data_IF_971302503440
#
_entry.id   IF_971302503440
#
_cell.length_a   1.000
_cell.length_b   1.000
_cell.length_c   1.000
_cell.angle_alpha   90.00
_cell.angle_beta   90.00
_cell.angle_gamma   90.00
#
_symmetry.space_group_name_H-M   'P 1'
#
loop_
_entity.id
_entity.type
_entity.pdbx_description
1 polymer ?
#
# COMPACT_ATOMS: atom_id res chain seq x y z
N UNK A 1 47.13 -47.68 15.44
CA UNK A 1 47.31 -47.12 16.59
C UNK A 1 45.66 -48.18 17.31
N UNK A 2 46.09 -48.73 18.91
CA UNK A 2 45.24 -50.02 19.00
C UNK A 2 43.48 -49.45 19.45
N UNK A 3 42.74 -49.84 19.33
CA UNK A 3 42.14 -50.63 19.87
C UNK A 3 41.82 -50.77 21.25
N UNK A 4 40.34 -50.91 22.01
CA UNK A 4 39.78 -51.60 23.25
C UNK A 4 40.12 -51.22 24.85
N UNK A 5 38.97 -50.46 25.21
CA UNK A 5 38.22 -50.82 26.22
C UNK A 5 38.52 -51.83 27.19
N UNK A 6 38.51 -51.43 28.50
CA UNK A 6 38.12 -52.62 29.69
C UNK A 6 37.60 -51.07 30.87
N UNK A 7 36.32 -51.39 31.66
CA UNK A 7 35.83 -52.72 32.29
C UNK A 7 36.58 -51.97 33.74
N UNK A 8 35.98 -51.77 35.09
CA UNK A 8 34.99 -52.69 35.70
C UNK A 8 34.26 -51.43 36.97
N UNK A 9 32.68 -51.55 36.81
CA UNK A 9 32.27 -51.96 38.42
C UNK A 9 33.11 -51.68 39.66
N UNK A 10 31.63 -50.92 40.62
CA UNK A 10 31.83 -51.83 41.83
C UNK A 10 30.66 -50.66 42.90
N UNK A 11 29.51 -51.38 42.43
CA UNK A 11 28.54 -51.30 44.14
C UNK A 11 27.85 -50.50 45.04
N UNK A 12 27.07 -49.80 45.33
CA UNK A 12 25.82 -50.43 46.37
C UNK A 12 24.52 -49.68 45.69
N UNK A 13 23.54 -50.83 45.41
CA UNK A 13 22.61 -50.88 46.58
C UNK A 13 21.16 -50.22 47.07
N UNK A 14 20.08 -49.93 46.87
CA UNK A 14 18.86 -50.98 47.48
C UNK A 14 17.96 -50.41 46.61
N UNK A 15 17.18 -51.33 46.14
CA UNK A 15 15.60 -51.80 46.35
C UNK A 15 14.33 -51.31 46.13
N UNK A 16 13.69 -51.63 45.14
CA UNK A 16 12.22 -52.30 45.06
C UNK A 16 11.35 -51.25 44.50
N UNK A 17 10.67 -51.71 43.14
CA UNK A 17 8.88 -51.57 43.02
C UNK A 17 8.59 -50.99 41.56
N UNK A 18 8.59 -52.49 41.06
CA UNK A 18 7.69 -52.66 39.89
C UNK A 18 6.79 -51.57 39.15
N UNK A 19 6.54 -51.24 37.61
CA UNK A 19 6.86 -52.62 36.56
C UNK A 19 6.17 -51.67 35.39
N UNK A 20 6.88 -51.58 33.96
CA UNK A 20 6.47 -51.36 32.68
C UNK A 20 5.28 -50.27 32.68
N UNK A 21 5.50 -49.58 31.51
CA UNK A 21 4.52 -49.02 30.74
C UNK A 21 5.45 -48.12 29.89
N UNK A 22 5.64 -49.26 28.99
CA UNK A 22 6.24 -48.80 27.74
C UNK A 22 4.55 -48.23 26.46
N UNK A 23 4.77 -47.17 25.87
CA UNK A 23 4.47 -47.13 24.03
C UNK A 23 4.55 -45.58 24.08
N UNK A 24 4.87 -45.21 23.57
CA UNK A 24 4.80 -44.44 21.76
C UNK A 24 3.40 -43.71 22.09
N UNK A 25 3.80 -42.46 21.27
CA UNK A 25 3.60 -41.20 20.59
C UNK A 25 3.06 -39.44 20.82
N UNK A 26 3.92 -39.12 20.84
CA UNK A 26 3.68 -37.56 19.96
C UNK A 26 3.40 -36.49 20.37
N UNK A 27 3.62 -35.55 20.06
CA UNK A 27 3.92 -33.91 20.21
C UNK A 27 2.37 -33.42 20.06
N UNK A 28 1.91 -32.52 21.26
CA UNK A 28 0.59 -32.25 21.63
C UNK A 28 0.10 -30.91 20.27
N UNK A 29 -0.74 -31.33 19.80
CA UNK A 29 -2.46 -30.63 19.29
C UNK A 29 -1.70 -29.15 19.03
N UNK A 30 -1.45 -28.50 17.85
CA UNK A 30 -2.34 -28.61 17.29
C UNK A 30 -4.03 -27.54 17.11
N UNK A 31 -3.83 -26.47 17.01
CA UNK A 31 -5.18 -25.61 17.62
C UNK A 31 -5.99 -26.33 16.31
N UNK A 32 -7.65 -26.24 17.61
CA UNK A 32 -8.91 -26.67 16.53
C UNK A 32 -9.25 -25.54 17.19
N UNK A 33 -10.13 -24.67 16.01
CA UNK A 33 -11.12 -23.58 16.16
C UNK A 33 -12.75 -24.03 17.08
N UNK A 34 -12.96 -23.31 17.94
CA UNK A 34 -13.92 -23.88 18.91
C UNK A 34 -15.08 -22.84 18.10
N UNK A 35 -16.10 -22.95 18.02
CA UNK A 35 -17.78 -22.34 17.62
C UNK A 35 -17.94 -21.34 18.74
N UNK A 36 -18.20 -19.90 18.36
CA UNK A 36 -18.56 -19.04 19.09
C UNK A 36 -19.78 -18.97 19.17
N UNK A 37 -20.38 -19.50 20.42
CA UNK A 37 -21.71 -19.51 21.06
C UNK A 37 -22.28 -18.05 21.30
N UNK A 38 -23.42 -17.77 21.06
CA UNK A 38 -23.57 -16.32 21.16
C UNK A 38 -24.35 -15.97 22.38
N UNK A 39 -24.21 -14.68 23.47
CA UNK A 39 -24.30 -14.69 24.96
C UNK A 39 -25.58 -14.58 25.13
N UNK A 40 -25.83 -14.83 26.02
CA UNK A 40 -27.35 -14.35 26.79
C UNK A 40 -27.86 -13.45 27.24
N UNK A 41 -28.60 -12.68 26.46
CA UNK A 41 -28.85 -11.42 27.55
C UNK A 41 -29.81 -12.04 28.66
N UNK A 42 -28.90 -10.80 29.40
CA UNK A 42 -29.76 -10.46 30.55
C UNK A 42 -28.43 -10.48 31.62
N UNK A 43 -28.01 -9.04 31.99
CA UNK A 43 -28.26 -7.95 33.42
C UNK A 43 -27.99 -6.84 33.02
N UNK A 44 -29.21 -6.01 32.96
CA UNK A 44 -28.25 -4.37 33.10
C UNK A 44 -28.73 -3.65 34.49
N UNK A 45 -27.57 -4.52 35.20
CA UNK A 45 -26.91 -3.42 36.54
C UNK A 45 -26.06 -2.56 36.06
N UNK A 46 -26.22 -1.46 37.09
CA UNK A 46 -25.52 -0.12 36.12
C UNK A 46 -24.01 -0.14 37.07
N UNK A 47 -22.96 -0.10 36.68
CA UNK A 47 -21.61 0.53 37.27
C UNK A 47 -20.47 0.03 36.31
N UNK A 48 -20.79 -0.77 34.82
CA UNK A 48 -19.56 -0.43 34.21
C UNK A 48 -18.97 0.90 33.25
N UNK A 49 -18.37 1.82 34.26
CA UNK A 49 -17.69 2.81 33.12
C UNK A 49 -16.80 2.30 32.21
N UNK A 50 -17.94 2.03 30.71
CA UNK A 50 -17.41 2.37 29.73
C UNK A 50 -16.46 2.96 29.49
N UNK A 51 -15.14 2.43 29.27
CA UNK A 51 -14.17 2.99 28.52
C UNK A 51 -14.96 3.77 27.03
N UNK A 52 -14.69 4.34 27.03
CA UNK A 52 -15.49 4.82 25.43
C UNK A 52 -14.49 4.19 24.70
N UNK A 53 -14.95 2.89 23.30
CA UNK A 53 -14.46 2.41 22.56
C UNK A 53 -14.03 3.97 21.56
N UNK A 54 -12.59 4.27 21.19
CA UNK A 54 -11.99 5.27 20.69
C UNK A 54 -13.04 5.07 19.81
N UNK A 55 -13.77 6.27 19.23
CA UNK A 55 -14.52 6.82 18.18
C UNK A 55 -13.82 6.74 17.15
N UNK A 56 -14.08 5.82 15.67
CA UNK A 56 -13.48 5.49 14.82
C UNK A 56 -14.14 7.03 14.16
N UNK A 57 -12.90 7.62 14.26
CA UNK A 57 -12.53 9.14 13.17
C UNK A 57 -12.87 8.73 12.03
N UNK A 58 -13.64 9.46 11.43
CA UNK A 58 -13.92 8.95 9.53
C UNK A 58 -12.86 9.18 9.25
N UNK A 59 -12.35 8.54 7.91
CA UNK A 59 -11.21 8.51 7.20
C UNK A 59 -11.28 10.06 6.65
N UNK A 60 -9.88 10.72 6.68
CA UNK A 60 -9.76 11.66 5.54
C UNK A 60 -10.06 11.85 4.30
N UNK A 61 -11.48 12.78 3.85
CA UNK A 61 -11.14 12.60 2.44
C UNK A 61 -10.76 13.45 1.75
N UNK A 62 -10.03 13.12 0.36
CA UNK A 62 -8.98 14.08 -0.42
C UNK A 62 -9.85 14.33 -1.67
N UNK A 63 -9.77 16.08 -2.09
CA UNK A 63 -10.50 15.99 -3.34
C UNK A 63 -9.62 15.63 -4.85
N UNK A 64 -10.66 15.33 -5.57
CA UNK A 64 -9.78 15.21 -7.13
C UNK A 64 -9.49 16.74 -7.58
N UNK A 65 -7.65 17.13 -8.06
CA UNK A 65 -6.69 18.14 -8.64
C UNK A 65 -6.56 17.43 -10.35
N UNK A 66 -7.16 17.89 -11.09
CA UNK A 66 -6.69 17.99 -12.71
C UNK A 66 -5.28 18.42 -12.84
N UNK A 67 -4.33 18.27 -13.49
CA UNK A 67 -3.13 18.81 -13.88
C UNK A 67 -3.84 19.35 -15.16
N UNK A 68 -3.87 20.71 -15.19
CA UNK A 68 -4.40 21.33 -16.43
C UNK A 68 -3.28 21.61 -17.58
N UNK A 69 -1.95 21.73 -17.45
CA UNK A 69 -0.85 22.14 -17.78
C UNK A 69 -0.24 20.80 -18.84
N UNK A 70 -0.95 19.54 -18.49
CA UNK A 70 -0.49 18.27 -19.32
C UNK A 70 -1.29 18.24 -20.09
N UNK A 71 -2.34 18.66 -20.87
CA UNK A 71 -2.80 18.74 -22.29
C UNK A 71 -1.52 19.59 -23.11
N UNK A 72 -0.58 20.39 -23.16
CA UNK A 72 -0.19 21.27 -23.08
C UNK A 72 0.97 20.63 -23.84
N UNK A 73 1.55 19.29 -23.14
CA UNK A 73 2.59 18.49 -22.87
C UNK A 73 2.02 16.71 -23.43
N UNK A 74 0.88 16.90 -24.36
CA UNK A 74 0.60 16.02 -24.63
C UNK A 74 0.59 14.51 -23.80
N UNK A 75 0.66 14.81 -22.39
CA UNK A 75 -0.11 14.16 -21.11
C UNK A 75 -1.48 13.66 -21.19
N UNK A 76 -2.25 13.31 -21.58
CA UNK A 76 -3.48 12.83 -21.22
C UNK A 76 -3.72 11.23 -21.36
N UNK A 77 -4.67 11.08 -20.29
CA UNK A 77 -5.29 9.38 -19.74
C UNK A 77 -5.48 8.80 -21.38
N UNK A 78 -5.82 7.06 -21.87
CA UNK A 78 -6.45 6.68 -22.61
C UNK A 78 -7.59 7.49 -23.29
N UNK A 79 -8.19 8.01 -22.89
CA UNK A 79 -9.17 8.62 -23.56
C UNK A 79 -9.43 9.96 -24.39
N UNK A 80 -8.25 10.49 -23.82
CA UNK A 80 -7.96 12.17 -24.07
C UNK A 80 -8.10 12.76 -22.73
N UNK A 81 -8.39 12.25 -21.72
CA UNK A 81 -9.13 13.40 -20.41
C UNK A 81 -7.81 13.93 -19.72
N UNK A 82 -7.59 14.95 -19.18
CA UNK A 82 -6.44 15.64 -18.14
C UNK A 82 -6.18 14.14 -17.29
N UNK A 83 -5.30 13.78 -17.10
CA UNK A 83 -4.58 12.86 -15.86
C UNK A 83 -4.50 14.04 -14.40
N UNK A 84 -4.97 12.91 -13.42
CA UNK A 84 -5.34 13.93 -12.12
C UNK A 84 -4.46 12.99 -10.75
N UNK A 85 -4.87 13.78 -9.67
CA UNK A 85 -4.06 13.18 -7.88
C UNK A 85 -4.83 13.53 -7.34
N UNK A 86 -4.95 13.15 -6.07
CA UNK A 86 -5.14 13.59 -4.77
C UNK A 86 -3.84 14.01 -3.77
N UNK A 87 -3.91 15.27 -3.02
CA UNK A 87 -3.26 15.76 -2.63
C UNK A 87 -3.71 16.43 -1.17
N UNK A 88 -3.16 16.05 -0.04
CA UNK A 88 -2.89 16.58 1.27
C UNK A 88 -1.65 16.90 1.84
N UNK A 89 -1.97 17.94 2.30
CA UNK A 89 -0.61 18.97 2.47
C UNK A 89 -0.15 18.31 4.29
N UNK A 90 0.90 18.72 4.06
CA UNK A 90 1.57 18.16 5.35
C UNK A 90 1.59 19.57 6.54
N UNK A 91 2.04 19.38 7.23
CA UNK A 91 2.24 19.87 8.54
C UNK A 91 3.25 19.82 9.44
N UNK A 92 3.83 20.97 10.56
CA UNK A 92 4.53 20.74 11.41
C UNK A 92 6.20 20.28 10.85
N UNK A 93 6.80 19.51 11.61
CA UNK A 93 8.37 19.02 11.10
C UNK A 93 7.98 18.13 9.52
N UNK A 94 6.76 17.52 8.87
CA UNK A 94 6.23 16.61 7.57
C UNK A 94 6.00 17.85 6.66
N UNK A 95 5.96 19.33 7.50
CA UNK A 95 5.09 20.43 6.05
C UNK A 95 6.05 20.44 5.04
N UNK A 96 7.23 20.16 5.00
CA UNK A 96 8.41 19.84 3.95
C UNK A 96 9.00 18.59 3.27
N UNK A 97 8.20 17.73 3.25
CA UNK A 97 8.44 16.62 3.29
C UNK A 97 7.32 15.32 2.43
N UNK A 98 7.55 14.91 1.85
CA UNK A 98 6.73 14.22 0.20
C UNK A 98 6.19 13.42 0.26
N UNK A 99 5.11 12.58 0.29
CA UNK A 99 4.56 11.09 -0.06
C UNK A 99 4.12 10.97 -1.12
N UNK A 100 4.57 10.19 -2.31
CA UNK A 100 3.56 10.22 -3.08
C UNK A 100 3.40 8.93 -3.87
N UNK A 101 2.06 8.43 -3.78
CA UNK A 101 2.00 7.07 -3.92
C UNK A 101 0.90 6.94 -5.14
N UNK A 102 1.54 6.18 -6.05
CA UNK A 102 0.62 5.56 -7.40
C UNK A 102 -0.10 4.64 -7.12
N UNK A 103 -1.33 5.25 -7.59
CA UNK A 103 -2.45 4.07 -7.54
C UNK A 103 -1.90 2.84 -8.61
N UNK A 104 -2.47 1.91 -8.42
CA UNK A 104 -2.32 0.39 -9.61
C UNK A 104 -3.55 0.74 -10.21
N UNK A 105 -3.45 -0.32 -11.20
CA UNK A 105 -4.47 -0.84 -12.30
C UNK A 105 -4.28 -1.75 -13.31
N UNK A 106 -3.49 -2.47 -12.87
CA UNK A 106 -2.57 -3.70 -13.82
C UNK A 106 -2.68 -2.81 -15.06
N UNK A 107 -2.33 -3.57 -16.18
CA UNK A 107 -2.24 -3.14 -17.64
C UNK A 107 -3.73 -3.72 -18.71
N UNK A 108 -3.70 -3.03 -20.06
CA UNK A 108 -4.66 -3.90 -21.09
C UNK A 108 -3.76 -3.76 -21.72
N UNK A 109 -3.71 -5.05 -22.28
CA UNK A 109 -2.96 -6.25 -23.20
C UNK A 109 -3.38 -6.40 -24.03
N UNK A 110 -4.19 -5.95 -24.78
CA UNK A 110 -4.65 -5.73 -26.11
C UNK A 110 -5.87 -4.40 -26.10
N UNK A 111 -6.11 -3.51 -27.51
CA UNK A 111 -6.90 -2.81 -28.05
C UNK A 111 -8.01 -3.04 -27.10
N UNK A 112 -8.95 -4.33 -27.74
CA UNK A 112 -9.57 -4.30 -27.09
C UNK A 112 -10.47 -3.59 -25.40
N UNK A 113 -9.46 -4.40 -24.72
CA UNK A 113 -9.44 -4.54 -23.06
C UNK A 113 -9.08 -2.74 -23.08
N UNK A 114 -8.28 -1.93 -23.43
CA UNK A 114 -7.89 -0.93 -24.02
C UNK A 114 -8.91 0.27 -23.74
N UNK A 115 -9.85 -0.37 -24.95
CA UNK A 115 -11.04 0.27 -25.53
C UNK A 115 -12.16 0.42 -24.02
N UNK A 116 -12.26 -0.91 -23.32
CA UNK A 116 -13.10 -0.93 -22.31
C UNK A 116 -12.51 -0.42 -21.25
N UNK A 117 -11.41 0.15 -21.28
CA UNK A 117 -10.41 0.43 -19.85
C UNK A 117 -10.78 1.66 -19.90
N UNK A 118 -10.81 2.78 -21.26
CA UNK A 118 -11.09 4.28 -20.98
C UNK A 118 -11.97 4.90 -20.94
N UNK A 119 -13.35 3.98 -20.63
CA UNK A 119 -14.81 3.87 -20.29
C UNK A 119 -14.56 3.70 -18.97
N UNK A 120 -13.60 3.43 -17.88
CA UNK A 120 -13.57 3.47 -16.60
C UNK A 120 -12.66 4.36 -15.44
N UNK A 121 -12.55 4.42 -14.44
CA UNK A 121 -11.83 5.03 -13.75
C UNK A 121 -10.12 4.94 -13.97
N UNK A 122 -9.70 3.71 -14.46
CA UNK A 122 -8.53 3.91 -15.09
C UNK A 122 -7.74 3.52 -16.30
N UNK A 123 -9.10 4.72 -16.92
CA UNK A 123 -8.59 4.93 -18.15
C UNK A 123 -9.26 6.44 -18.37
N UNK A 124 -10.05 7.30 -17.92
CA UNK A 124 -10.50 8.73 -17.89
C UNK A 124 -10.45 9.13 -16.33
N UNK A 125 -10.08 10.45 -16.52
CA UNK A 125 -10.05 11.16 -15.11
C UNK A 125 -12.22 11.47 -15.33
N UNK A 126 -13.14 11.62 -16.32
CA UNK A 126 -14.22 11.60 -16.25
C UNK A 126 -14.99 10.46 -15.57
N UNK A 127 -14.32 9.68 -15.22
CA UNK A 127 -14.67 8.44 -14.16
C UNK A 127 -14.45 8.30 -13.25
N UNK A 128 -13.50 9.08 -12.70
CA UNK A 128 -12.40 9.20 -11.74
C UNK A 128 -13.79 9.80 -10.13
N UNK A 129 -13.47 9.15 -9.11
CA UNK A 129 -14.05 9.30 -7.81
C UNK A 129 -13.31 11.29 -7.34
N UNK A 130 -14.24 11.74 -7.12
CA UNK A 130 -14.13 13.13 -7.12
C UNK A 130 -13.73 13.40 -5.55
N UNK A 131 -13.50 12.69 -4.48
CA UNK A 131 -12.93 12.84 -3.25
C UNK A 131 -12.69 10.96 -3.08
N UNK A 132 -11.57 10.87 -2.43
CA UNK A 132 -11.58 9.54 -2.15
C UNK A 132 -10.63 9.80 -0.72
N UNK A 133 -10.67 8.55 0.24
CA UNK A 133 -10.15 8.03 1.61
C UNK A 133 -8.92 8.31 1.46
N UNK A 134 -7.97 8.75 2.28
CA UNK A 134 -6.69 8.59 2.65
C UNK A 134 -6.27 7.30 3.86
N UNK A 135 -6.38 6.40 3.37
CA UNK A 135 -6.09 5.54 4.26
C UNK A 135 -4.49 4.52 4.53
N UNK A 136 -4.32 3.91 6.03
CA UNK A 136 -2.96 3.02 5.43
C UNK A 136 -2.14 4.33 5.56
N UNK A 137 -0.83 4.17 4.77
CA UNK A 137 0.46 5.03 4.78
C UNK A 137 -0.12 6.12 3.60
N UNK A 138 -1.26 6.46 3.73
CA UNK A 138 -1.74 8.27 3.12
C UNK A 138 -2.50 8.60 4.05
N UNK A 139 -2.65 8.33 5.52
CA UNK A 139 -3.71 7.84 6.75
C UNK A 139 -2.98 9.61 6.77
N UNK A 140 -3.87 10.49 7.50
CA UNK A 140 -3.34 11.16 8.85
C UNK A 140 -3.14 11.13 9.86
N UNK A 141 -3.58 9.81 10.72
CA UNK A 141 -3.54 9.63 11.65
C UNK A 141 -1.89 8.82 12.05
N UNK A 142 -1.62 9.43 13.28
CA UNK A 142 -0.12 8.86 13.35
C UNK A 142 -0.40 6.98 13.87
N UNK A 143 -1.72 7.17 14.82
CA UNK A 143 -2.09 5.03 14.75
C UNK A 143 -1.66 4.26 13.91
N UNK A 144 -2.17 4.91 12.75
CA UNK A 144 -1.96 4.27 10.94
C UNK A 144 -0.89 4.51 10.47
N UNK A 145 -0.59 5.83 10.56
CA UNK A 145 0.78 6.11 9.41
C UNK A 145 1.61 6.76 10.47
N UNK A 146 2.72 6.02 11.17
CA UNK A 146 3.46 6.74 12.04
C UNK A 146 4.53 7.71 11.39
N UNK A 147 5.04 7.13 10.24
CA UNK A 147 6.17 7.93 9.72
C UNK A 147 5.76 8.59 8.59
N UNK A 148 4.35 8.83 7.87
CA UNK A 148 3.95 10.24 7.55
C UNK A 148 2.63 10.63 7.45
N UNK A 149 2.49 10.38 8.47
CA UNK A 149 0.73 11.20 9.11
C UNK A 149 0.90 12.58 8.96
N UNK A 150 2.22 13.62 8.38
CA UNK A 150 1.90 14.61 9.04
C UNK A 150 3.04 15.33 7.53
N UNK A 151 2.78 14.21 6.72
CA UNK A 151 3.61 15.02 5.56
C UNK A 151 2.90 15.61 4.25
N UNK A 152 3.17 15.85 3.27
CA UNK A 152 2.49 16.18 2.05
C UNK A 152 2.48 14.73 1.32
N UNK A 153 0.88 14.20 1.11
CA UNK A 153 0.39 12.84 0.56
C UNK A 153 -0.06 12.89 -0.51
N UNK A 154 0.44 12.76 -1.44
CA UNK A 154 -0.11 12.52 -2.69
C UNK A 154 -0.44 11.21 -3.40
N UNK A 155 -1.79 10.91 -3.96
CA UNK A 155 -1.91 9.49 -4.42
C UNK A 155 -2.08 10.16 -6.11
N UNK A 156 -1.27 9.46 -7.04
CA UNK A 156 -1.47 9.25 -8.55
C UNK A 156 -2.37 8.90 -8.67
N UNK A 157 -3.23 9.13 -9.45
CA UNK A 157 -4.32 8.93 -9.80
C UNK A 157 -3.89 7.67 -11.51
N UNK A 158 -4.04 6.62 -11.88
CA UNK A 158 -3.85 5.58 -12.55
C UNK A 158 -4.78 5.71 -14.14
N UNK A 159 -4.37 6.10 -14.94
CA UNK A 159 -5.27 6.42 -16.36
C UNK A 159 -4.68 5.70 -17.82
N UNK A 160 -3.08 5.57 -17.78
CA UNK A 160 -2.69 5.45 -19.02
C UNK A 160 -2.87 3.94 -19.82
N UNK A 161 -3.28 2.94 -19.09
CA UNK A 161 -2.87 1.29 -19.03
C UNK A 161 -1.51 0.84 -19.36
N UNK A 162 -0.57 1.93 -19.04
CA UNK A 162 0.38 1.38 -19.33
C UNK A 162 1.13 1.04 -17.65
N UNK A 163 1.40 1.46 -16.76
CA UNK A 163 1.78 1.74 -15.11
C UNK A 163 2.73 2.73 -15.81
N UNK A 164 2.14 3.99 -15.91
CA UNK A 164 3.20 5.19 -16.11
C UNK A 164 4.00 5.06 -16.78
N UNK A 165 4.45 3.89 -17.84
CA UNK A 165 5.88 3.36 -18.68
C UNK A 165 5.95 3.84 -20.01
N UNK A 166 4.61 3.90 -20.98
CA UNK A 166 4.47 4.11 -22.13
C UNK A 166 4.30 5.83 -22.79
N UNK A 167 4.68 5.75 -23.57
CA UNK A 167 4.58 6.88 -24.88
C UNK A 167 3.76 6.87 -26.15
N UNK A 168 3.10 5.84 -26.21
CA UNK A 168 2.70 5.69 -27.73
C UNK A 168 0.91 6.12 -28.31
N UNK A 169 0.34 5.82 -29.16
CA UNK A 169 -0.50 6.12 -29.23
C UNK A 169 -1.59 5.02 -30.54
N UNK A 170 -2.85 4.32 -30.60
CA UNK A 170 -3.47 3.97 -31.36
C UNK A 170 -4.55 4.92 -32.00
N UNK A 171 -4.41 5.39 -32.86
CA UNK A 171 -5.12 6.62 -33.78
C UNK A 171 -6.66 5.61 -34.02
N UNK A 172 -6.47 4.95 -34.64
CA UNK A 172 -7.72 3.87 -35.29
C UNK A 172 -8.81 3.79 -34.04
N UNK A 173 -8.13 3.43 -32.63
CA UNK A 173 -8.67 2.82 -31.54
C UNK A 173 -9.34 3.94 -30.98
N UNK A 174 -8.77 5.39 -31.52
CA UNK A 174 -8.61 6.62 -30.21
C UNK A 174 -8.22 6.26 -28.75
N UNK A 175 -7.19 5.66 -29.06
CA UNK A 175 -6.47 5.48 -27.41
C UNK A 175 -5.12 6.35 -26.98
N UNK A 176 -4.88 6.52 -26.19
CA UNK A 176 -3.82 7.61 -25.92
C UNK A 176 -2.83 6.67 -24.80
N UNK A 177 -1.37 6.15 -24.89
CA UNK A 177 -1.19 5.43 -24.08
C UNK A 177 0.46 6.20 -23.61
N UNK A 178 -0.04 7.50 -22.88
CA UNK A 178 1.14 8.72 -22.17
C UNK A 178 1.15 8.28 -20.88
N UNK A 179 1.61 7.38 -20.33
CA UNK A 179 2.00 6.95 -18.93
C UNK A 179 3.45 8.09 -18.66
N UNK A 180 4.68 8.26 -19.67
CA UNK A 180 5.87 8.25 -19.30
C UNK A 180 5.69 10.54 -19.18
N UNK A 181 4.64 10.69 -20.08
CA UNK A 181 4.09 12.31 -20.25
C UNK A 181 3.61 12.36 -19.03
N UNK A 182 2.20 11.79 -18.40
CA UNK A 182 1.20 12.35 -17.37
C UNK A 182 2.36 11.99 -16.05
N UNK A 183 3.43 11.20 -16.05
CA UNK A 183 4.27 11.37 -15.30
C UNK A 183 4.61 12.59 -15.16
N UNK A 184 5.62 12.53 -15.80
CA UNK A 184 6.00 13.95 -16.06
C UNK A 184 5.56 15.00 -15.45
N UNK A 185 4.07 15.26 -16.19
CA UNK A 185 3.41 16.32 -16.22
C UNK A 185 3.01 16.69 -14.52
N UNK A 186 2.47 15.64 -14.07
CA UNK A 186 2.21 15.64 -12.58
C UNK A 186 3.46 15.76 -11.47
N UNK A 187 4.35 15.31 -11.93
CA UNK A 187 5.66 15.65 -11.02
C UNK A 187 6.18 17.37 -10.71
N UNK A 188 6.30 17.44 -12.60
CA UNK A 188 6.64 19.45 -13.00
C UNK A 188 5.65 19.99 -11.95
N UNK A 189 4.25 19.59 -11.86
CA UNK A 189 2.95 20.02 -11.14
C UNK A 189 3.36 20.13 -10.18
N UNK A 190 3.86 19.04 -9.25
CA UNK A 190 4.04 18.92 -7.71
C UNK A 190 5.07 20.17 -7.39
N UNK A 191 6.32 19.80 -7.84
CA UNK A 191 7.14 20.73 -8.28
C UNK A 191 6.95 22.17 -8.11
N UNK A 192 6.07 22.78 -8.99
CA UNK A 192 5.47 23.60 -9.11
C UNK A 192 4.45 24.55 -7.65
N UNK A 193 4.17 23.39 -7.09
CA UNK A 193 3.00 23.46 -5.49
C UNK A 193 3.87 23.51 -4.24
N UNK A 194 5.26 23.38 -4.58
CA UNK A 194 6.07 23.29 -3.37
C UNK A 194 6.78 22.18 -3.28
N UNK A 195 7.04 21.05 -3.69
CA UNK A 195 7.68 19.60 -3.83
C UNK A 195 9.60 20.14 -4.15
N UNK A 196 9.43 21.65 -5.01
CA UNK A 196 10.93 21.49 -5.17
C UNK A 196 11.73 22.02 -4.43
N UNK A 197 11.21 22.13 -2.64
CA UNK A 197 11.66 22.26 -1.67
C UNK A 197 11.91 21.16 -0.80
N UNK A 198 11.50 20.55 -1.04
CA UNK A 198 11.14 18.99 -0.78
C UNK A 198 12.66 18.58 0.18
N UNK A 199 12.56 18.21 1.83
CA UNK A 199 13.83 17.36 2.41
C UNK A 199 13.90 16.06 1.35
N UNK A 200 12.59 15.57 1.33
CA UNK A 200 12.28 13.84 1.67
C UNK A 200 11.39 13.47 0.78
N UNK A 201 11.24 13.07 -0.44
CA UNK A 201 10.52 12.66 -1.70
C UNK A 201 10.35 11.08 -1.59
N UNK A 202 10.07 10.47 -0.87
CA UNK A 202 9.76 8.68 -1.06
C UNK A 202 8.43 8.53 -1.83
N UNK A 203 8.87 7.62 -3.13
CA UNK A 203 7.47 7.29 -3.43
C UNK A 203 7.07 6.02 -3.12
N UNK A 204 6.00 5.64 -3.68
CA UNK A 204 5.21 4.28 -2.88
C UNK A 204 4.67 3.59 -4.17
N UNK A 205 4.15 2.39 -4.28
CA UNK A 205 2.85 1.60 -4.89
C UNK A 205 2.11 0.56 -4.24
N UNK A 206 0.60 0.69 -5.09
CA UNK A 206 0.03 -0.24 -4.10
C UNK A 206 0.53 -1.80 -5.07
N UNK A 207 0.95 -2.65 -4.05
CA UNK A 207 1.46 -4.31 -4.25
C UNK A 207 1.74 -4.66 -6.05
N UNK A 208 1.88 -5.57 -6.06
CA UNK A 208 2.67 -6.62 -6.71
C UNK A 208 2.40 -6.52 -8.88
N UNK A 209 3.33 -5.49 -8.81
CA UNK A 209 3.60 -5.79 -10.41
C UNK A 209 4.91 -5.27 -11.04
N UNK A 210 5.49 -5.94 -12.01
CA UNK A 210 6.76 -6.19 -12.29
C UNK A 210 7.74 -4.63 -12.60
N UNK A 211 6.77 -3.36 -12.36
CA UNK A 211 7.16 -2.26 -12.85
C UNK A 211 7.99 -1.18 -11.53
N UNK A 212 7.42 -1.03 -10.53
CA UNK A 212 7.48 -1.14 -9.32
C UNK A 212 8.81 -1.16 -8.89
N UNK A 213 9.59 -2.11 -9.27
CA UNK A 213 10.91 -2.32 -8.67
C UNK A 213 11.98 -1.67 -9.63
N UNK A 214 11.99 -0.70 -10.24
CA UNK A 214 12.69 0.38 -10.86
C UNK A 214 12.40 1.77 -10.87
N UNK A 215 11.20 2.01 -9.69
CA UNK A 215 11.12 3.37 -9.82
C UNK A 215 10.76 4.24 -8.22
N UNK A 216 11.80 3.39 -6.89
CA UNK A 216 12.05 3.76 -6.31
C UNK A 216 13.22 4.60 -6.26
N UNK A 217 12.68 5.81 -7.29
CA UNK A 217 13.61 7.05 -7.10
C UNK A 217 13.69 7.49 -5.76
N UNK A 218 14.32 8.11 -5.02
CA UNK A 218 14.50 9.43 -4.55
C UNK A 218 15.13 9.92 -5.48
N UNK A 219 14.08 11.71 -5.55
CA UNK A 219 14.42 12.35 -6.32
C UNK A 219 15.44 12.99 -5.80
N UNK A 220 16.36 13.17 -6.09
CA UNK A 220 17.59 13.68 -5.80
C UNK A 220 17.08 15.00 -7.24
N UNK A 221 16.71 16.18 -5.91
CA UNK A 221 16.27 17.04 -6.67
C UNK A 221 17.68 17.92 -7.37
N UNK A 222 18.81 17.25 -7.57
CA UNK A 222 20.10 17.90 -7.77
C UNK A 222 20.04 17.29 -9.90
N UNK A 223 18.89 17.48 -10.04
CA UNK A 223 18.93 16.60 -11.60
C UNK A 223 18.11 17.36 -12.50
N UNK A 224 16.75 18.53 -12.37
CA UNK A 224 16.33 19.00 -12.83
C UNK A 224 16.19 20.38 -13.42
N UNK A 225 17.44 20.95 -13.46
CA UNK A 225 18.34 21.92 -13.61
C UNK A 225 18.63 22.06 -15.32
#
# INVERSE_FOLDING_TARGET
>A
MTTTTTTLYSWWGFMYGLMMGSLIWKCGSCFEFEHSQPLPLQDWNNNVTFKAAAAFAPPLMVGLTLVDAAASKGAVCLDGSLPAYHIHRGYGSGANSWLIQLEGGGWCNSITKCVFSKKTRHGSSHYMEKQIPFEGILSNKAGENPDFYNWNRVKVRYCDGGSFSGDSQNEAAQLYFRGQRIWSAVMEDLMSKGMRYANQVPQTCHTNFMHCFNFIYLISMAKLH
#
